data_IF_937591509625
#
_entry.id   IF_937591509625
#
_cell.length_a   1.000
_cell.length_b   1.000
_cell.length_c   1.000
_cell.angle_alpha   90.00
_cell.angle_beta   90.00
_cell.angle_gamma   90.00
#
_symmetry.space_group_name_H-M   'P 1'
#
loop_
_entity.id
_entity.type
_entity.pdbx_description
1 polymer ?
#
# COMPACT_ATOMS: atom_id res chain seq x y z
N UNK A 1 18.56 -5.69 17.90
CA UNK A 1 18.78 -5.74 16.73
C UNK A 1 19.73 -6.95 16.44
N UNK A 2 19.02 -8.33 15.65
CA UNK A 2 19.45 -9.12 15.53
C UNK A 2 20.43 -9.52 14.27
N UNK A 3 21.21 -10.19 13.94
CA UNK A 3 22.31 -10.14 12.59
C UNK A 3 22.34 -11.88 12.35
N UNK A 4 21.82 -11.84 10.98
CA UNK A 4 22.20 -12.65 10.26
C UNK A 4 22.95 -13.21 9.00
N UNK A 5 23.65 -14.31 8.81
CA UNK A 5 24.39 -14.00 7.75
C UNK A 5 24.08 -15.29 6.54
N UNK A 6 23.77 -14.84 5.29
CA UNK A 6 23.30 -15.73 4.39
C UNK A 6 24.11 -15.56 3.41
N UNK A 7 24.52 -16.76 2.65
CA UNK A 7 25.14 -17.28 1.87
C UNK A 7 24.23 -16.30 0.07
N UNK A 8 24.32 -15.69 -0.90
CA UNK A 8 24.19 -15.21 -1.93
C UNK A 8 23.94 -16.14 -2.48
N UNK A 9 24.80 -17.11 -3.03
CA UNK A 9 25.31 -17.91 -3.89
C UNK A 9 24.13 -19.21 -3.48
N UNK A 10 23.60 -19.67 -2.70
CA UNK A 10 22.99 -20.30 -2.44
C UNK A 10 21.00 -19.75 -2.29
N UNK A 11 20.79 -18.48 -2.09
CA UNK A 11 19.80 -17.49 -2.02
C UNK A 11 19.30 -16.93 -3.13
N UNK A 12 17.61 -17.25 -3.28
CA UNK A 12 17.03 -16.06 -4.61
C UNK A 12 17.84 -14.72 -3.96
N UNK A 13 17.54 -13.92 -5.24
CA UNK A 13 17.60 -12.67 -5.81
C UNK A 13 16.97 -11.26 -4.64
N UNK A 14 15.92 -11.59 -3.84
CA UNK A 14 14.87 -10.48 -3.60
C UNK A 14 15.21 -11.33 -2.10
N UNK A 15 14.99 -10.05 -0.79
CA UNK A 15 14.46 -9.65 0.15
C UNK A 15 14.13 -10.78 1.05
N UNK A 16 12.81 -11.25 0.23
CA UNK A 16 11.97 -11.94 0.46
C UNK A 16 12.82 -13.61 1.02
N UNK A 17 13.49 -13.72 -0.51
CA UNK A 17 14.58 -15.09 -0.59
C UNK A 17 15.42 -15.33 0.57
N UNK A 18 15.68 -14.52 1.17
CA UNK A 18 16.65 -14.24 2.51
C UNK A 18 16.10 -14.68 3.63
N UNK A 19 15.00 -13.72 3.68
CA UNK A 19 14.11 -13.40 5.15
C UNK A 19 13.50 -15.16 5.03
N UNK A 20 13.18 -15.88 3.78
CA UNK A 20 12.59 -17.29 4.02
C UNK A 20 13.82 -18.12 4.11
N UNK A 21 14.87 -17.83 3.86
CA UNK A 21 16.47 -18.66 3.96
C UNK A 21 16.18 -18.86 5.53
N UNK A 22 16.64 -17.38 6.05
CA UNK A 22 16.46 -17.52 7.20
C UNK A 22 15.66 -18.03 8.41
N UNK A 23 14.70 -18.00 8.29
CA UNK A 23 13.65 -18.74 8.77
C UNK A 23 13.35 -20.37 8.53
N UNK A 24 14.08 -21.04 7.65
CA UNK A 24 14.32 -22.13 7.40
C UNK A 24 15.43 -22.52 7.91
N UNK A 25 16.31 -22.01 8.12
CA UNK A 25 17.89 -23.03 8.07
C UNK A 25 18.42 -22.57 9.42
N UNK A 26 17.92 -21.03 10.13
CA UNK A 26 18.59 -20.70 10.87
C UNK A 26 17.76 -19.88 12.25
N UNK A 27 16.79 -19.30 11.91
CA UNK A 27 15.35 -19.33 13.30
C UNK A 27 14.29 -19.26 12.72
N UNK A 28 13.42 -20.90 13.06
CA UNK A 28 12.24 -21.16 12.70
C UNK A 28 11.58 -20.08 13.52
N UNK A 29 11.60 -19.01 14.29
CA UNK A 29 10.87 -18.32 14.94
C UNK A 29 10.22 -16.53 14.59
N UNK A 30 11.45 -16.77 13.74
CA UNK A 30 11.53 -14.97 12.74
C UNK A 30 10.40 -15.48 12.08
N UNK A 31 9.24 -14.40 12.29
CA UNK A 31 7.66 -13.82 11.85
C UNK A 31 7.54 -12.90 10.75
N UNK A 32 7.37 -13.24 9.75
CA UNK A 32 6.70 -12.07 8.80
C UNK A 32 5.54 -12.69 8.04
N UNK A 33 4.77 -11.73 6.79
CA UNK A 33 4.01 -12.00 6.20
C UNK A 33 4.45 -12.09 4.94
N UNK A 34 3.31 -13.25 3.87
CA UNK A 34 3.64 -13.32 2.55
C UNK A 34 3.16 -13.95 2.04
N UNK A 35 2.75 -13.92 0.49
CA UNK A 35 2.19 -14.90 -0.22
C UNK A 35 2.33 -14.89 -1.70
N UNK A 36 1.85 -14.14 -2.92
CA UNK A 36 2.29 -14.63 -4.06
C UNK A 36 3.70 -13.98 -4.60
N UNK A 37 4.73 -14.05 -4.20
CA UNK A 37 6.25 -13.57 -4.59
C UNK A 37 6.04 -12.87 -5.81
N UNK A 38 5.12 -12.13 -5.99
CA UNK A 38 5.23 -11.46 -7.88
C UNK A 38 5.07 -9.68 -7.49
N UNK A 39 4.98 -9.43 -6.13
CA UNK A 39 4.27 -7.92 -5.62
C UNK A 39 3.04 -7.47 -5.99
N UNK A 40 2.38 -8.48 -6.06
CA UNK A 40 0.67 -8.17 -5.96
C UNK A 40 -0.61 -8.03 -4.83
N UNK A 41 0.19 -8.95 -4.37
CA UNK A 41 -0.92 -9.14 -2.85
C UNK A 41 -0.90 -7.78 -1.60
N UNK A 42 0.70 -7.13 -1.72
CA UNK A 42 0.96 -6.12 -0.58
C UNK A 42 1.29 -6.55 0.80
N UNK A 43 1.03 -8.15 0.86
CA UNK A 43 1.59 -8.80 2.19
C UNK A 43 2.78 -8.66 2.64
N UNK A 44 3.98 -9.10 1.82
CA UNK A 44 5.37 -8.94 2.53
C UNK A 44 5.81 -7.17 2.39
N UNK A 45 4.72 -6.30 2.88
CA UNK A 45 5.18 -4.62 2.72
C UNK A 45 6.25 -4.35 4.52
N UNK A 46 7.14 -3.86 4.26
CA UNK A 46 7.81 -3.93 5.05
C UNK A 46 9.32 -2.62 4.66
N UNK A 47 9.94 -2.10 6.18
CA UNK A 47 10.93 -0.98 5.80
C UNK A 47 12.21 -2.12 5.28
N UNK A 48 13.25 -1.97 3.87
CA UNK A 48 14.16 -1.85 4.05
C UNK A 48 15.33 -0.97 3.65
N UNK A 49 16.45 -1.13 3.81
CA UNK A 49 17.25 -0.04 4.11
C UNK A 49 16.66 1.64 4.19
N UNK A 50 15.76 1.46 4.97
CA UNK A 50 15.18 2.85 5.22
C UNK A 50 13.91 3.15 4.20
N UNK A 51 13.50 2.41 2.94
CA UNK A 51 12.16 2.39 2.28
C UNK A 51 11.30 1.60 2.52
N UNK A 52 10.04 1.97 2.76
CA UNK A 52 9.27 1.14 2.42
C UNK A 52 8.79 0.73 0.98
N UNK A 53 9.24 -0.64 1.01
CA UNK A 53 8.67 -1.80 -0.41
C UNK A 53 8.42 -3.05 0.17
N UNK A 54 8.40 -3.80 -0.96
CA UNK A 54 7.62 -5.07 -0.68
C UNK A 54 8.87 -5.88 -0.89
N UNK A 55 9.29 -7.13 -0.04
CA UNK A 55 10.35 -7.37 0.00
C UNK A 55 10.25 -8.53 -1.03
N UNK A 56 9.69 -9.01 -2.03
CA UNK A 56 9.25 -10.05 -2.57
C UNK A 56 10.37 -9.31 -4.49
N UNK A 57 9.82 -8.46 -4.47
CA UNK A 57 10.41 -7.69 -5.67
C UNK A 57 11.55 -6.46 -5.29
N UNK A 58 11.41 -6.61 -4.07
CA UNK A 58 13.28 -5.59 -3.58
C UNK A 58 14.60 -6.85 -3.46
N UNK A 59 15.31 -6.20 -4.80
CA UNK A 59 16.72 -6.91 -4.87
C UNK A 59 17.43 -6.77 -3.82
N UNK A 60 18.20 -8.48 -3.63
CA UNK A 60 19.71 -7.87 -2.62
C UNK A 60 20.54 -6.87 -3.31
N UNK A 61 21.18 -6.46 -2.49
CA UNK A 61 22.00 -5.23 -3.62
C UNK A 61 23.63 -6.72 -3.44
N UNK A 62 24.11 -6.49 -4.26
CA UNK A 62 25.31 -7.55 -4.63
C UNK A 62 26.69 -7.23 -3.76
N UNK A 63 26.43 -6.17 -3.31
CA UNK A 63 27.74 -5.49 -2.66
C UNK A 63 28.09 -6.00 -1.04
N UNK A 64 28.64 -7.31 -0.72
CA UNK A 64 28.70 -7.99 0.79
C UNK A 64 29.33 -7.00 1.50
N UNK A 65 29.90 -6.00 1.30
CA UNK A 65 30.44 -5.08 2.36
C UNK A 65 29.22 -4.39 2.89
N UNK A 66 27.78 -4.18 2.57
CA UNK A 66 26.82 -3.42 2.97
C UNK A 66 26.24 -4.48 3.78
N UNK A 67 25.68 -4.05 5.49
CA UNK A 67 24.45 -4.39 5.40
C UNK A 67 22.86 -3.99 5.22
N UNK A 68 22.26 -4.97 5.19
CA UNK A 68 20.55 -4.95 4.42
C UNK A 68 19.85 -4.66 6.01
N UNK A 69 19.53 -3.59 6.26
CA UNK A 69 18.40 -3.54 7.42
C UNK A 69 16.90 -3.98 6.94
N UNK A 70 16.23 -4.33 7.92
CA UNK A 70 15.12 -4.85 7.67
C UNK A 70 14.00 -4.32 9.29
N UNK A 71 13.14 -3.65 9.12
CA UNK A 71 11.98 -3.34 9.87
C UNK A 71 10.93 -3.42 9.69
N UNK A 72 10.05 -3.51 10.52
CA UNK A 72 8.74 -3.26 10.52
C UNK A 72 8.10 -2.15 9.49
N UNK A 73 7.03 -2.21 9.11
CA UNK A 73 6.57 -0.98 8.39
C UNK A 73 6.15 0.29 9.63
N UNK A 74 7.00 1.41 9.42
CA UNK A 74 7.22 2.54 10.55
C UNK A 74 5.91 2.92 10.67
N UNK A 75 5.68 3.65 11.97
CA UNK A 75 4.49 4.24 12.69
C UNK A 75 3.55 2.57 13.06
N UNK A 76 3.72 1.86 12.83
CA UNK A 76 2.80 0.71 13.17
C UNK A 76 2.86 -0.18 14.73
N UNK A 77 2.10 -0.11 15.15
CA UNK A 77 2.02 -1.24 16.62
C UNK A 77 3.11 -2.53 15.96
N UNK A 78 3.68 -3.19 16.89
CA UNK A 78 4.69 -4.13 16.00
C UNK A 78 3.93 -5.41 16.83
N UNK A 79 3.35 -6.04 16.16
CA UNK A 79 2.63 -7.83 16.97
C UNK A 79 3.90 -8.84 17.56
N UNK A 80 4.36 -8.99 16.45
CA UNK A 80 5.83 -9.82 16.20
C UNK A 80 6.77 -9.86 15.21
N UNK A 81 7.81 -9.31 15.81
CA UNK A 81 8.97 -9.57 14.92
C UNK A 81 9.05 -8.29 13.56
N UNK A 82 8.70 -8.74 12.11
CA UNK A 82 8.41 -7.66 11.03
C UNK A 82 6.71 -8.05 11.01
N UNK A 83 6.17 -8.50 11.74
CA UNK A 83 4.29 -8.34 11.40
C UNK A 83 4.00 -7.29 11.95
N UNK A 84 3.25 -6.03 11.58
CA UNK A 84 2.59 -4.88 12.34
C UNK A 84 1.12 -5.58 12.25
N UNK A 85 0.57 -4.39 13.03
CA UNK A 85 -0.49 -4.44 13.58
C UNK A 85 -1.67 -3.70 12.36
N UNK A 86 -2.19 -4.24 11.23
CA UNK A 86 -3.13 -3.17 10.38
C UNK A 86 -4.89 -3.58 10.66
N UNK A 87 -5.12 -3.54 11.76
CA UNK A 87 -6.40 -3.53 12.42
C UNK A 87 -6.93 -1.96 12.21
N UNK A 88 -6.30 -0.32 12.58
CA UNK A 88 -6.25 0.86 12.28
C UNK A 88 -6.72 0.93 10.36
N UNK A 89 -5.44 0.29 10.04
CA UNK A 89 -6.02 0.90 8.25
C UNK A 89 -6.81 -0.13 7.88
N UNK A 90 -7.01 -1.42 8.10
CA UNK A 90 -8.71 -1.63 7.28
C UNK A 90 -9.58 -0.74 8.26
N UNK A 91 -9.60 -0.50 9.27
CA UNK A 91 -11.13 0.55 9.55
C UNK A 91 -11.02 1.43 8.66
N UNK A 92 -9.95 2.34 8.52
CA UNK A 92 -9.82 3.37 7.54
C UNK A 92 -10.43 2.78 6.51
N UNK A 93 -10.01 2.16 5.90
CA UNK A 93 -10.11 1.71 4.53
C UNK A 93 -11.59 1.58 4.10
N UNK A 94 -12.48 0.52 5.47
CA UNK A 94 -13.33 0.49 5.24
C UNK A 94 -14.13 1.69 5.96
N UNK A 95 -14.20 2.74 6.22
CA UNK A 95 -15.01 4.03 6.68
C UNK A 95 -15.05 4.62 5.32
N UNK A 96 -14.30 4.39 4.33
CA UNK A 96 -14.52 5.73 3.37
C UNK A 96 -15.63 4.50 1.91
N UNK A 97 -16.27 3.37 2.46
CA UNK A 97 -17.36 2.85 2.20
C UNK A 97 -16.92 2.66 0.89
N UNK A 98 -15.83 1.62 0.16
CA UNK A 98 -14.66 1.53 -1.08
C UNK A 98 -15.67 0.59 -2.05
N UNK A 99 -16.73 0.53 -2.18
CA UNK A 99 -17.94 -0.30 -3.10
C UNK A 99 -18.98 0.71 -4.04
N UNK A 100 -19.37 0.03 -5.26
CA UNK A 100 -20.27 1.17 -5.64
C UNK A 100 -21.73 1.32 -5.39
N UNK A 101 -22.13 2.57 -4.89
CA UNK A 101 -23.41 3.00 -4.59
C UNK A 101 -24.43 3.36 -5.47
N UNK A 102 -24.96 2.47 -5.72
CA UNK A 102 -26.40 3.20 -6.70
C UNK A 102 -27.57 3.02 -6.59
N UNK A 103 -28.60 3.29 -7.12
CA UNK A 103 -30.13 3.11 -6.62
C UNK A 103 -30.78 2.60 -7.37
N UNK A 104 -30.47 2.41 -8.48
CA UNK A 104 -31.06 1.73 -9.76
C UNK A 104 -30.09 0.52 -10.10
N UNK A 105 -30.77 -0.69 -10.30
CA UNK A 105 -29.74 -1.90 -10.47
C UNK A 105 -30.70 -2.56 -12.10
N UNK A 106 -29.75 -2.00 -13.06
CA UNK A 106 -30.21 -2.70 -14.02
C UNK A 106 -29.72 -3.82 -14.45
N UNK A 107 -30.71 -4.59 -15.69
CA UNK A 107 -30.37 -6.45 -16.01
C UNK A 107 -28.68 -6.20 -16.35
N UNK A 108 -28.43 -5.53 -17.24
CA UNK A 108 -27.15 -5.34 -17.86
C UNK A 108 -25.97 -4.82 -16.93
N UNK A 109 -25.21 -4.40 -17.78
CA UNK A 109 -23.67 -3.59 -17.47
C UNK A 109 -24.35 -2.26 -16.98
N UNK A 110 -23.84 -1.48 -15.96
CA UNK A 110 -23.73 -0.79 -16.28
C UNK A 110 -22.60 0.25 -17.30
N UNK A 111 -23.12 1.01 -18.00
CA UNK A 111 -22.28 2.11 -18.70
C UNK A 111 -21.48 3.34 -18.63
N UNK A 112 -20.30 2.94 -19.40
CA UNK A 112 -19.27 3.51 -18.63
C UNK A 112 -18.59 4.08 -20.17
N UNK A 113 -17.99 5.51 -20.59
CA UNK A 113 -17.29 5.95 -21.77
C UNK A 113 -15.78 5.50 -21.10
N UNK A 114 -15.08 5.97 -22.05
CA UNK A 114 -13.60 5.10 -22.12
C UNK A 114 -12.85 6.03 -21.34
N UNK A 115 -13.13 7.32 -21.60
CA UNK A 115 -12.91 9.17 -20.94
C UNK A 115 -13.25 8.59 -19.68
N UNK A 116 -14.29 8.29 -18.75
CA UNK A 116 -14.62 8.00 -17.41
C UNK A 116 -13.87 7.14 -16.67
N UNK A 117 -14.10 5.63 -17.70
CA UNK A 117 -13.27 4.74 -16.89
C UNK A 117 -11.36 4.89 -16.74
N UNK A 118 -11.08 5.73 -17.57
CA UNK A 118 -9.62 6.54 -17.73
C UNK A 118 -9.47 7.26 -16.33
N UNK A 119 -10.42 7.84 -15.72
CA UNK A 119 -10.08 8.39 -14.34
C UNK A 119 -10.39 7.50 -12.93
N UNK A 120 -9.94 6.44 -13.48
CA UNK A 120 -10.25 5.33 -11.90
C UNK A 120 -8.84 5.23 -12.10
N UNK A 121 -7.66 5.35 -13.09
CA UNK A 121 -6.64 4.61 -13.26
C UNK A 121 -5.49 5.80 -12.34
N UNK A 122 -5.44 5.35 -11.13
CA UNK A 122 -4.52 5.75 -9.75
C UNK A 122 -4.85 6.84 -9.24
N UNK A 123 -6.28 7.45 -9.12
CA UNK A 123 -7.25 8.35 -8.87
C UNK A 123 -7.98 7.19 -7.44
N UNK A 124 -8.39 8.36 -6.75
CA UNK A 124 -9.66 7.80 -6.09
C UNK A 124 -10.49 7.07 -6.91
N UNK A 125 -10.88 5.97 -6.37
CA UNK A 125 -12.14 5.12 -7.48
C UNK A 125 -13.21 5.68 -7.36
N UNK A 126 -13.53 5.66 -5.79
CA UNK A 126 -15.19 5.90 -6.05
C UNK A 126 -15.65 7.40 -5.88
N UNK A 127 -14.98 8.41 -5.97
CA UNK A 127 -15.39 9.68 -5.86
C UNK A 127 -15.21 9.84 -7.85
N UNK A 128 -14.33 9.58 -8.16
CA UNK A 128 -14.12 9.87 -10.06
C UNK A 128 -15.22 8.94 -10.45
N UNK A 129 -15.55 7.95 -10.19
CA UNK A 129 -16.47 6.76 -11.00
C UNK A 129 -17.98 7.40 -11.37
N UNK A 130 -18.00 7.62 -12.48
CA UNK A 130 -19.28 8.08 -12.99
C UNK A 130 -20.95 7.00 -13.02
N UNK A 131 -20.69 5.92 -11.84
CA UNK A 131 -21.43 4.60 -11.94
C UNK A 131 -21.81 5.31 -10.74
N UNK A 132 -20.78 5.76 -9.34
CA UNK A 132 -20.78 5.74 -8.05
C UNK A 132 -22.17 7.00 -7.74
N UNK A 133 -22.92 7.01 -7.12
CA UNK A 133 -24.23 8.03 -6.60
C UNK A 133 -24.07 8.06 -5.23
N UNK A 134 -22.64 8.03 -4.68
CA UNK A 134 -22.80 8.25 -2.88
C UNK A 134 -21.22 9.55 -3.22
N UNK A 135 -20.79 10.19 -4.00
CA UNK A 135 -19.75 11.17 -4.36
C UNK A 135 -19.97 12.25 -3.22
N UNK A 136 -21.59 12.49 -3.52
CA UNK A 136 -21.81 13.71 -2.25
C UNK A 136 -21.40 13.48 -0.81
N UNK A 137 -21.89 12.18 -0.13
CA UNK A 137 -21.65 11.67 0.92
C UNK A 137 -20.39 11.03 1.67
N UNK A 138 -19.40 10.62 0.46
CA UNK A 138 -17.96 10.66 0.70
C UNK A 138 -17.50 11.49 0.88
N UNK A 139 -17.68 12.86 -0.05
CA UNK A 139 -16.84 14.37 0.36
C UNK A 139 -17.33 14.69 2.12
N UNK A 140 -18.38 14.51 2.41
CA UNK A 140 -19.04 15.22 3.33
C UNK A 140 -17.94 14.02 4.62
N UNK A 141 -17.79 13.03 4.71
CA UNK A 141 -16.81 11.97 5.36
C UNK A 141 -15.67 12.53 5.26
N UNK A 142 -14.97 13.12 4.28
CA UNK A 142 -13.83 13.91 4.21
C UNK A 142 -13.86 15.30 4.84
N UNK A 143 -14.74 16.06 4.94
CA UNK A 143 -14.51 17.23 5.18
C UNK A 143 -14.33 17.21 6.93
N UNK A 144 -13.63 17.57 7.31
CA UNK A 144 -12.89 17.40 8.68
C UNK A 144 -11.21 17.65 8.98
N UNK A 145 -11.17 18.03 10.28
CA UNK A 145 -9.35 18.60 9.88
C UNK A 145 -8.69 17.83 9.99
N UNK A 146 -8.65 16.30 10.34
CA UNK A 146 -8.34 15.12 10.44
C UNK A 146 -8.11 14.20 9.40
N UNK A 147 -8.98 14.52 8.25
CA UNK A 147 -8.82 13.17 6.84
C UNK A 147 -7.80 14.29 6.20
N UNK A 148 -8.84 14.74 4.91
CA UNK A 148 -8.21 15.11 4.03
C UNK A 148 -7.05 16.32 4.14
N UNK A 149 -7.29 17.45 5.26
CA UNK A 149 -6.56 18.38 5.08
C UNK A 149 -5.30 18.17 6.32
N UNK A 150 -5.16 16.98 6.63
CA UNK A 150 -3.47 16.98 6.82
C UNK A 150 -2.24 16.35 6.20
N UNK A 151 -2.26 16.14 4.84
CA UNK A 151 -1.35 15.99 3.81
C UNK A 151 -1.02 17.28 3.75
N UNK A 152 0.60 17.04 3.94
CA UNK A 152 1.19 18.23 4.17
C UNK A 152 2.13 18.15 2.94
N UNK A 153 1.25 17.27 1.79
CA UNK A 153 2.44 17.80 0.54
C UNK A 153 3.61 16.86 0.55
N UNK A 154 4.00 15.73 1.37
CA UNK A 154 5.33 15.47 1.96
C UNK A 154 5.94 14.59 0.84
N UNK A 155 4.81 14.03 -0.05
CA UNK A 155 4.86 13.13 -1.20
C UNK A 155 5.89 11.70 -1.39
N UNK A 156 6.13 11.26 0.04
CA UNK A 156 6.67 9.83 0.81
C UNK A 156 5.93 8.82 0.15
N UNK A 157 4.12 9.43 0.04
CA UNK A 157 3.32 8.21 -0.41
C UNK A 157 3.66 7.64 -2.10
N UNK A 158 4.11 9.06 -3.10
CA UNK A 158 4.27 8.78 -3.82
C UNK A 158 5.43 7.75 -4.52
N UNK A 159 6.39 8.67 -3.60
CA UNK A 159 7.86 8.12 -3.62
C UNK A 159 8.13 6.84 -3.82
N UNK A 160 7.43 6.25 -2.39
CA UNK A 160 7.49 4.77 -1.99
C UNK A 160 6.48 3.66 -2.51
N UNK A 161 5.74 4.10 -3.56
CA UNK A 161 4.47 3.11 -3.94
C UNK A 161 5.19 1.81 -4.97
N UNK A 162 5.17 0.85 -4.62
CA UNK A 162 5.87 -0.35 -5.24
C UNK A 162 5.27 -0.77 -6.61
N UNK A 163 3.93 -0.42 -6.73
CA UNK A 163 2.91 0.16 -8.09
C UNK A 163 2.99 1.50 -8.64
N UNK A 164 4.05 1.96 -8.28
CA UNK A 164 3.76 3.69 -9.35
C UNK A 164 3.28 3.87 -8.74
N UNK A 165 1.96 3.91 -7.96
CA UNK A 165 0.82 4.68 -8.15
C UNK A 165 0.84 6.44 -7.61
N UNK A 166 0.20 7.39 -7.40
CA UNK A 166 0.65 8.67 -7.32
C UNK A 166 -0.68 9.08 -6.22
N UNK A 167 -0.82 8.42 -4.75
CA UNK A 167 -1.48 9.00 -3.84
C UNK A 167 -2.07 10.44 -3.65
N UNK A 168 -0.13 10.66 -4.24
CA UNK A 168 -0.19 12.42 -3.50
C UNK A 168 -0.83 12.93 -4.33
N UNK A 169 -0.63 12.98 -5.59
CA UNK A 169 -1.63 13.40 -6.77
C UNK A 169 -3.25 13.37 -6.72
N UNK A 170 -3.53 12.18 -6.14
CA UNK A 170 -5.13 12.00 -6.20
C UNK A 170 -5.26 12.59 -4.78
N UNK A 171 -4.66 12.49 -4.01
CA UNK A 171 -5.13 13.76 -2.52
C UNK A 171 -5.50 14.94 -3.56
N UNK A 172 -4.58 15.59 -3.93
CA UNK A 172 -4.88 17.06 -4.33
C UNK A 172 -5.80 17.32 -5.53
N UNK A 173 -6.11 16.62 -6.03
CA UNK A 173 -7.43 16.12 -6.78
C UNK A 173 -8.93 16.24 -6.45
N UNK A 174 -8.67 15.56 -5.28
CA UNK A 174 -10.20 15.37 -3.81
C UNK A 174 -9.79 16.99 -3.53
N UNK A 175 -9.15 17.48 -2.87
CA UNK A 175 -8.52 18.82 -2.61
C UNK A 175 -9.42 19.62 -3.37
N UNK A 176 -8.96 20.03 -4.55
CA UNK A 176 -9.07 20.87 -5.70
C UNK A 176 -10.78 20.75 -6.02
N UNK A 177 -11.39 19.40 -5.98
CA UNK A 177 -12.59 19.29 -6.22
C UNK A 177 -13.76 19.60 -5.00
N UNK A 178 -13.07 19.73 -3.51
CA UNK A 178 -13.76 19.69 -2.54
C UNK A 178 -13.95 21.76 -2.42
N UNK A 179 -12.52 22.24 -3.00
CA UNK A 179 -12.59 23.84 -2.41
C UNK A 179 -13.21 24.52 -3.59
N UNK A 180 -14.08 23.94 -5.01
CA UNK A 180 -14.72 24.69 -5.88
C UNK A 180 -16.17 24.38 -5.60
N UNK A 181 -16.17 23.81 -4.59
CA UNK A 181 -17.81 23.85 -3.93
C UNK A 181 -18.06 24.69 -3.11
#
# INVERSE_FOLDING_TARGET
MQKYVVDLNSCGPMVLDSIIKIKNEQDPTLTFRRSCREGICGSCAMNINGVNTLACICRIESDSSKECKIYPLPHMYVVKDLVPDLTNFYKQYKSIKPYLQRNEHPERENLQSIKDRRKLDGLYEWLSDSRDQASYERKEMLENSMSLYRCHTIMNCARTCPKGLNPGLAIAEIKKEMALH
#
